data_IF_867869014434
#
_entry.id   IF_867869014434
#
_cell.length_a   1.000
_cell.length_b   1.000
_cell.length_c   1.000
_cell.angle_alpha   90.00
_cell.angle_beta   90.00
_cell.angle_gamma   90.00
#
_symmetry.space_group_name_H-M   'P 1'
#
loop_
_entity.id
_entity.type
_entity.pdbx_description
1 polymer ?
#
# COMPACT_ATOMS: atom_id res chain seq x y z
N UNK A 1 22.72 -2.45 -2.21
CA UNK A 1 21.02 -2.80 -2.84
C UNK A 1 21.50 -3.82 -3.88
N UNK A 2 21.83 -5.07 -3.69
CA UNK A 2 21.82 -6.22 -4.40
C UNK A 2 21.35 -6.28 -5.77
N UNK A 3 20.03 -5.81 -6.28
CA UNK A 3 19.21 -5.20 -7.20
C UNK A 3 19.50 -4.58 -8.35
N UNK A 4 20.72 -3.75 -8.03
CA UNK A 4 21.27 -2.25 -8.74
C UNK A 4 22.41 -2.77 -9.84
N UNK A 5 22.62 -4.30 -9.47
CA UNK A 5 23.82 -4.66 -10.50
C UNK A 5 23.70 -6.60 -11.21
N UNK A 6 22.46 -6.49 -12.09
CA UNK A 6 23.18 -7.34 -12.90
C UNK A 6 21.89 -8.39 -14.22
N UNK A 7 21.24 -8.20 -15.01
CA UNK A 7 20.81 -8.35 -15.75
C UNK A 7 19.31 -7.89 -15.59
N UNK A 8 18.53 -7.73 -17.01
CA UNK A 8 16.96 -7.04 -16.95
C UNK A 8 16.62 -8.44 -16.14
N UNK A 9 15.92 -8.38 -15.22
CA UNK A 9 15.26 -9.84 -14.53
C UNK A 9 14.22 -10.33 -15.65
N UNK A 10 14.47 -11.39 -16.22
CA UNK A 10 13.24 -11.50 -17.29
C UNK A 10 12.19 -11.22 -17.28
N UNK A 11 11.16 -10.78 -17.65
CA UNK A 11 10.37 -10.21 -17.55
C UNK A 11 9.16 -11.53 -18.78
N UNK A 12 8.28 -11.81 -18.41
CA UNK A 12 8.00 -13.42 -19.32
C UNK A 12 7.48 -12.31 -20.70
N UNK A 13 7.99 -12.83 -21.75
CA UNK A 13 7.94 -12.33 -23.13
C UNK A 13 6.51 -12.01 -23.58
N UNK A 14 5.40 -12.51 -23.20
CA UNK A 14 4.12 -12.19 -23.49
C UNK A 14 3.02 -11.43 -22.03
N UNK A 15 2.37 -10.93 -22.33
CA UNK A 15 1.40 -10.46 -21.10
C UNK A 15 0.41 -11.65 -20.73
N UNK A 16 0.01 -12.67 -21.70
CA UNK A 16 -0.43 -13.96 -21.43
C UNK A 16 0.24 -15.05 -20.54
N UNK A 17 1.47 -15.12 -20.20
CA UNK A 17 2.55 -15.61 -19.47
C UNK A 17 2.87 -14.83 -17.79
N UNK A 18 2.94 -13.35 -18.06
CA UNK A 18 2.69 -12.92 -17.23
C UNK A 18 1.27 -12.90 -16.08
N UNK A 19 0.16 -12.40 -16.97
CA UNK A 19 -1.03 -13.10 -16.06
C UNK A 19 -1.45 -14.56 -15.58
N UNK A 20 -0.75 -15.69 -16.30
CA UNK A 20 -1.10 -16.61 -15.34
C UNK A 20 -0.29 -17.01 -14.59
N UNK A 21 1.16 -16.19 -14.13
CA UNK A 21 2.29 -16.45 -13.37
C UNK A 21 1.39 -15.14 -12.25
N UNK A 22 1.10 -14.32 -12.45
CA UNK A 22 0.57 -13.23 -11.67
C UNK A 22 -0.74 -13.77 -10.92
N UNK A 23 -1.55 -14.61 -11.47
CA UNK A 23 -2.90 -15.11 -11.19
C UNK A 23 -2.34 -16.32 -10.16
N UNK A 24 -1.44 -16.67 -10.29
CA UNK A 24 -0.80 -18.22 -9.09
C UNK A 24 0.02 -17.16 -8.16
N UNK A 25 0.76 -16.41 -8.39
CA UNK A 25 1.80 -15.54 -7.10
C UNK A 25 0.98 -14.88 -6.47
N UNK A 26 -0.22 -14.09 -6.95
CA UNK A 26 -0.60 -13.08 -5.93
C UNK A 26 -2.41 -13.60 -5.83
N UNK A 27 -2.32 -13.94 -4.98
CA UNK A 27 -3.67 -14.15 -3.84
C UNK A 27 -4.09 -13.02 -3.80
N UNK A 28 -5.04 -12.53 -4.41
CA UNK A 28 -5.46 -11.05 -4.45
C UNK A 28 -6.36 -10.60 -3.00
N UNK A 29 -6.98 -11.67 -2.65
CA UNK A 29 -7.62 -11.56 -1.62
C UNK A 29 -6.73 -11.43 -0.13
N UNK A 30 -5.69 -11.91 0.02
CA UNK A 30 -5.02 -12.16 1.63
C UNK A 30 -4.33 -10.84 1.48
N UNK A 31 -4.45 -10.74 2.66
CA UNK A 31 -3.44 -9.49 3.22
C UNK A 31 -2.59 -8.97 3.16
N UNK A 32 -1.45 -9.77 2.42
CA UNK A 32 -0.01 -9.17 1.73
C UNK A 32 -0.54 -8.59 0.66
N UNK A 33 -0.99 -9.42 -0.45
CA UNK A 33 -1.33 -8.89 -2.19
C UNK A 33 -2.37 -8.14 -2.31
N UNK A 34 -3.00 -8.05 -1.39
CA UNK A 34 -4.30 -6.77 -0.93
C UNK A 34 -3.49 -5.52 -1.17
N UNK A 35 -2.11 -5.65 0.35
CA UNK A 35 -1.17 -4.58 0.52
C UNK A 35 -1.01 -3.78 -0.75
N UNK A 36 -0.33 -4.82 -1.38
CA UNK A 36 0.48 -4.07 -2.90
C UNK A 36 -0.48 -3.53 -3.93
N UNK A 37 -1.81 -3.81 -4.38
CA UNK A 37 -2.75 -3.38 -5.04
C UNK A 37 -3.08 -2.11 -4.20
N UNK A 38 -3.32 -1.87 -3.05
CA UNK A 38 -3.78 -1.16 -2.32
C UNK A 38 -2.56 0.37 -2.46
N UNK A 39 -1.56 -0.13 -2.46
CA UNK A 39 0.01 0.78 -2.67
C UNK A 39 -0.38 1.42 -4.14
N UNK A 40 -0.39 0.11 -5.30
CA UNK A 40 -0.29 0.88 -6.33
C UNK A 40 -1.51 1.52 -6.87
N UNK A 41 -2.65 1.55 -6.12
CA UNK A 41 -4.43 2.30 -6.78
C UNK A 41 -3.93 3.64 -5.77
N UNK A 42 -3.15 3.65 -4.87
CA UNK A 42 -2.75 5.10 -4.51
C UNK A 42 -1.22 5.66 -5.15
N UNK A 43 -0.26 5.16 -5.67
CA UNK A 43 1.01 5.49 -6.40
C UNK A 43 0.15 6.34 -8.13
N UNK A 44 -0.21 5.17 -8.39
CA UNK A 44 -1.35 5.58 -9.71
C UNK A 44 -2.10 6.76 -9.67
N UNK A 45 -2.76 6.93 -8.47
CA UNK A 45 -3.88 7.80 -8.74
C UNK A 45 -2.56 9.32 -8.42
N UNK A 46 -1.37 9.42 -7.86
CA UNK A 46 -0.99 10.32 -7.44
C UNK A 46 0.46 10.36 -8.50
N UNK A 47 0.23 9.58 -9.17
CA UNK A 47 1.59 9.97 -10.33
C UNK A 47 2.81 9.76 -9.66
N UNK A 48 2.86 8.82 -8.85
CA UNK A 48 4.20 8.27 -8.33
C UNK A 48 5.27 7.92 -9.41
N UNK A 49 6.27 7.30 -8.99
CA UNK A 49 7.43 6.88 -10.18
C UNK A 49 6.79 5.46 -10.60
N UNK A 50 5.79 4.83 -11.39
CA UNK A 50 5.66 3.71 -11.36
C UNK A 50 6.81 3.03 -12.31
N UNK A 51 7.92 3.43 -12.77
CA UNK A 51 9.12 3.04 -13.83
C UNK A 51 10.20 1.71 -12.98
N UNK A 52 10.36 2.11 -11.36
CA UNK A 52 10.92 1.27 -10.83
C UNK A 52 9.57 0.26 -9.85
N UNK A 53 10.70 -0.87 -9.38
CA UNK A 53 9.74 -1.67 -8.47
C UNK A 53 9.88 -1.27 -7.31
N UNK A 54 8.47 -1.35 -6.22
CA UNK A 54 8.34 -0.42 -4.99
C UNK A 54 9.11 -0.95 -4.23
N UNK A 55 9.86 -0.34 -3.04
CA UNK A 55 11.21 -0.55 -2.19
C UNK A 55 10.37 -1.12 -0.84
N UNK A 56 10.16 -2.06 -0.87
CA UNK A 56 9.53 -2.67 0.64
C UNK A 56 10.32 -2.47 1.97
N UNK A 57 11.22 -1.67 1.94
CA UNK A 57 11.99 -0.96 2.74
C UNK A 57 12.09 0.27 3.51
N UNK A 58 11.27 1.00 2.23
CA UNK A 58 11.51 2.35 2.74
C UNK A 58 10.41 2.72 4.16
N UNK A 59 10.61 4.65 3.96
CA UNK A 59 10.32 4.64 5.23
C UNK A 59 9.18 5.36 4.89
N UNK A 60 8.29 4.82 3.51
CA UNK A 60 6.74 4.91 3.24
C UNK A 60 6.61 4.34 2.29
N UNK A 61 4.82 3.69 1.69
CA UNK A 61 5.19 2.91 0.56
C UNK A 61 4.76 3.99 -0.51
N UNK A 62 4.87 5.44 -0.82
CA UNK A 62 4.81 6.48 -1.72
C UNK A 62 5.18 7.10 -1.80
N UNK A 63 5.94 7.36 -2.58
CA UNK A 63 5.61 9.16 -2.63
C UNK A 63 5.15 10.34 -3.74
N UNK A 64 4.71 10.48 -3.87
CA UNK A 64 3.77 11.57 -4.86
C UNK A 64 4.77 12.38 -6.33
N UNK A 65 3.29 12.46 -7.28
CA UNK A 65 4.76 13.35 -7.81
C UNK A 65 4.77 14.86 -7.38
N UNK A 66 4.25 15.37 -6.13
CA UNK A 66 4.40 16.67 -5.34
C UNK A 66 5.38 16.68 -4.47
N UNK A 67 5.90 15.09 -4.42
CA UNK A 67 6.69 14.70 -3.23
C UNK A 67 6.54 14.82 -1.88
N UNK A 68 4.87 14.53 -1.74
CA UNK A 68 4.76 14.14 -0.59
C UNK A 68 4.64 12.38 -0.11
N UNK A 69 5.14 12.28 0.91
CA UNK A 69 5.29 10.74 1.22
C UNK A 69 4.00 9.95 2.39
N UNK A 70 3.64 8.81 1.86
CA UNK A 70 2.39 8.12 2.26
C UNK A 70 2.87 6.77 2.79
N UNK A 71 2.13 6.89 3.51
CA UNK A 71 1.89 5.01 4.12
C UNK A 71 0.33 5.17 4.00
N UNK A 72 0.17 3.65 2.88
CA UNK A 72 -0.87 2.89 2.73
C UNK A 72 -1.72 1.81 3.82
N UNK A 73 -2.37 1.96 4.73
CA UNK A 73 -3.01 1.12 5.38
C UNK A 73 -3.86 0.56 4.80
N UNK A 74 -4.14 -0.91 4.36
CA UNK A 74 -5.43 -1.36 3.84
C UNK A 74 -5.88 -2.53 4.66
N UNK A 75 -7.53 -2.86 4.77
CA UNK A 75 -8.38 -4.11 5.08
C UNK A 75 -9.31 -4.07 3.93
N UNK A 76 -10.27 -4.81 4.50
CA UNK A 76 -11.57 -5.09 3.42
C UNK A 76 -12.35 -6.16 4.45
N UNK A 77 -13.57 -5.74 4.38
CA UNK A 77 -15.00 -6.54 4.87
C UNK A 77 -14.70 -7.59 4.38
N UNK A 78 -14.33 -8.65 3.14
CA UNK A 78 -14.25 -9.92 3.10
C UNK A 78 -13.12 -10.47 3.79
N UNK A 79 -12.40 -11.20 4.17
CA UNK A 79 -11.39 -11.83 4.67
C UNK A 79 -10.70 -13.54 4.19
N UNK A 80 -10.29 -13.68 4.04
CA UNK A 80 -10.13 -15.18 3.90
C UNK A 80 -9.83 -15.97 4.58
N UNK A 81 -9.93 -15.85 6.32
CA UNK A 81 -9.81 -16.45 7.12
C UNK A 81 -10.78 -16.13 8.24
N UNK A 82 -11.51 -15.50 7.44
CA UNK A 82 -13.22 -15.24 8.47
C UNK A 82 -14.09 -16.49 8.59
N UNK A 83 -14.37 -16.69 9.79
CA UNK A 83 -15.52 -17.83 10.01
C UNK A 83 -16.81 -16.68 9.92
N UNK A 84 -17.51 -17.15 9.25
CA UNK A 84 -19.13 -16.44 8.61
C UNK A 84 -20.17 -15.75 9.71
N UNK A 85 -19.54 -16.16 10.95
CA UNK A 85 -20.06 -15.55 12.61
C UNK A 85 -20.22 -14.23 12.72
N UNK A 86 -18.84 -13.43 12.19
CA UNK A 86 -19.13 -12.24 12.63
C UNK A 86 -18.27 -11.56 11.68
N UNK A 87 -18.53 -10.38 11.66
CA UNK A 87 -17.88 -9.41 10.78
C UNK A 87 -16.20 -8.88 11.61
N UNK A 88 -15.39 -8.96 10.79
CA UNK A 88 -13.95 -8.83 11.48
C UNK A 88 -14.14 -7.20 12.00
N UNK A 89 -13.24 -7.08 13.29
CA UNK A 89 -13.59 -5.37 13.84
C UNK A 89 -12.22 -5.15 12.88
N UNK A 90 -12.69 -4.47 11.93
CA UNK A 90 -11.08 -3.46 10.73
C UNK A 90 -10.10 -2.53 11.93
N UNK A 91 -8.64 -3.10 12.07
CA UNK A 91 -7.92 -2.58 12.81
C UNK A 91 -6.79 -2.44 11.53
N UNK A 92 -6.04 -1.13 11.67
CA UNK A 92 -5.26 -1.03 10.50
C UNK A 92 -3.62 -0.72 12.31
N UNK A 93 -2.84 -2.10 11.67
CA UNK A 93 -1.77 -1.77 13.08
C UNK A 93 -0.30 -1.42 11.93
N UNK A 94 0.94 -1.10 12.54
CA UNK A 94 2.07 -0.92 11.85
C UNK A 94 2.27 0.49 11.64
N UNK A 95 1.32 1.93 12.56
CA UNK A 95 1.32 2.93 12.06
C UNK A 95 2.83 3.67 12.52
N UNK A 96 3.78 2.91 13.63
CA UNK A 96 4.70 3.32 13.88
C UNK A 96 5.96 2.38 13.21
N UNK A 97 7.03 2.88 13.20
CA UNK A 97 8.11 1.80 12.45
C UNK A 97 9.36 3.10 12.98
N UNK A 98 10.20 2.05 13.45
CA UNK A 98 11.83 2.52 13.23
C UNK A 98 12.19 3.05 12.23
N UNK A 99 13.13 4.22 12.09
CA UNK A 99 14.02 4.77 10.98
C UNK A 99 14.71 3.66 10.20
N UNK A 100 14.71 3.34 8.60
CA UNK A 100 15.99 2.50 8.33
C UNK A 100 17.12 3.62 7.99
N UNK A 101 18.02 3.42 7.68
CA UNK A 101 19.31 3.39 7.15
C UNK A 101 19.29 3.99 6.18
N UNK A 102 19.81 4.69 5.43
CA UNK A 102 19.91 4.96 3.61
C UNK A 102 20.30 3.32 3.37
N UNK A 103 19.41 3.15 2.62
CA UNK A 103 19.92 1.71 1.35
C UNK A 103 18.77 0.61 2.51
N UNK A 104 18.23 0.31 3.51
CA UNK A 104 17.46 -0.47 4.20
C UNK A 104 17.64 -1.38 4.46
N UNK A 105 18.97 -1.41 5.21
CA UNK A 105 19.61 -2.69 5.63
C UNK A 105 19.38 -2.49 7.29
N UNK A 106 19.28 -1.64 7.52
CA UNK A 106 19.64 -1.05 9.09
C UNK A 106 18.56 -0.25 10.01
N UNK A 107 17.79 -1.00 10.80
CA UNK A 107 16.97 0.09 11.26
C UNK A 107 18.31 1.02 12.45
N UNK A 108 17.95 2.34 12.32
CA UNK A 108 18.58 3.37 12.84
C UNK A 108 18.21 3.39 14.38
N UNK A 109 18.74 3.68 15.18
CA UNK A 109 18.54 3.90 16.76
C UNK A 109 17.72 5.28 16.46
N UNK A 110 16.74 4.99 17.70
CA UNK A 110 15.89 5.50 17.93
C UNK A 110 14.34 5.07 18.34
N UNK A 111 13.56 6.11 18.52
CA UNK A 111 12.41 5.68 19.16
C UNK A 111 11.17 5.25 17.72
N UNK A 112 10.07 4.23 17.62
CA UNK A 112 8.86 4.04 16.77
C UNK A 112 8.38 5.35 16.11
N UNK A 113 8.37 5.88 15.32
CA UNK A 113 7.94 7.38 14.36
C UNK A 113 6.97 6.85 13.53
N UNK A 114 6.00 7.93 13.09
CA UNK A 114 5.18 8.12 11.80
C UNK A 114 5.97 8.58 10.80
N UNK A 115 6.63 7.58 10.08
CA UNK A 115 7.33 8.29 9.27
C UNK A 115 7.36 8.55 7.90
N UNK A 116 5.52 8.38 7.56
CA UNK A 116 5.07 9.48 6.60
C UNK A 116 4.43 10.39 6.84
N UNK A 117 4.03 11.34 6.01
CA UNK A 117 3.69 13.08 5.60
C UNK A 117 1.62 12.34 6.24
N UNK A 118 1.58 12.00 5.44
CA UNK A 118 0.18 11.69 4.99
C UNK A 118 -0.14 10.09 4.98
N UNK A 119 -0.86 9.82 5.80
CA UNK A 119 -1.83 8.15 5.61
C UNK A 119 -2.86 7.68 4.62
N UNK A 120 -2.81 7.07 3.85
CA UNK A 120 -4.35 6.77 3.50
C UNK A 120 -4.87 5.45 3.91
N UNK A 121 -5.45 5.41 4.74
CA UNK A 121 -6.54 4.13 5.21
C UNK A 121 -7.39 3.56 4.53
N UNK A 122 -7.24 2.01 3.76
CA UNK A 122 -8.18 2.02 2.67
C UNK A 122 -8.78 1.26 3.52
N UNK A 123 -10.63 0.78 3.19
CA UNK A 123 -11.09 -0.64 3.19
C UNK A 123 -11.91 -0.80 2.05
N UNK A 124 -11.58 -2.07 1.74
CA UNK A 124 -11.95 -2.74 0.71
C UNK A 124 -13.61 -2.98 0.94
N UNK A 125 -14.75 -3.08 0.18
CA UNK A 125 -16.32 -3.10 0.71
C UNK A 125 -16.82 -4.29 0.43
N UNK A 126 -16.40 -4.57 -0.63
CA UNK A 126 -17.57 -6.04 -1.16
C UNK A 126 -17.64 -6.97 -0.64
N UNK A 127 -18.43 -7.75 -0.10
CA UNK A 127 -18.26 -8.66 0.55
C UNK A 127 -19.11 -10.25 -0.05
N UNK A 128 -19.50 -9.61 -1.51
CA UNK A 128 -19.39 -11.29 -2.16
C UNK A 128 -18.20 -11.47 -2.53
N UNK A 129 -18.05 -12.82 -2.17
CA UNK A 129 -16.80 -12.95 -3.22
C UNK A 129 -17.11 -13.49 -4.83
N UNK A 130 -18.21 -13.58 -5.30
CA UNK A 130 -18.38 -13.57 -6.73
C UNK A 130 -17.84 -12.15 -7.73
N UNK A 131 -18.19 -10.92 -7.12
CA UNK A 131 -18.18 -9.91 -7.56
C UNK A 131 -16.84 -8.84 -6.82
N UNK A 132 -16.09 -9.58 -5.84
CA UNK A 132 -14.64 -8.99 -5.38
C UNK A 132 -13.96 -8.77 -6.75
N UNK A 133 -13.33 -7.44 -6.81
CA UNK A 133 -12.41 -6.85 -7.73
C UNK A 133 -11.48 -5.86 -6.68
N UNK A 134 -10.30 -6.55 -6.88
CA UNK A 134 -9.43 -5.53 -5.79
C UNK A 134 -8.90 -4.16 -6.59
N UNK A 135 -9.25 -4.47 -8.12
CA UNK A 135 -8.61 -3.14 -8.81
C UNK A 135 -9.86 -2.20 -8.77
N UNK A 136 -11.33 -2.60 -8.83
CA UNK A 136 -12.30 -1.67 -9.12
C UNK A 136 -11.88 -0.75 -7.81
N UNK A 137 -11.78 0.45 -8.34
CA UNK A 137 -11.99 1.25 -7.21
C UNK A 137 -13.11 1.87 -6.40
N UNK A 138 -13.89 1.64 -7.13
CA UNK A 138 -15.49 2.05 -6.64
C UNK A 138 -15.88 0.98 -5.59
N UNK A 139 -15.34 -0.14 -4.80
CA UNK A 139 -15.08 -1.29 -4.14
C UNK A 139 -14.38 -0.49 -2.87
N UNK A 140 -13.23 0.67 -2.78
CA UNK A 140 -12.63 1.07 -1.81
C UNK A 140 -13.48 2.12 -1.76
N UNK A 141 -12.89 2.19 -0.51
CA UNK A 141 -12.78 3.93 0.68
C UNK A 141 -11.66 4.35 1.31
N UNK A 142 -11.29 5.21 0.54
CA UNK A 142 -9.89 5.80 1.02
C UNK A 142 -10.26 7.04 2.10
N UNK A 143 -9.40 7.11 3.05
CA UNK A 143 -9.83 8.05 4.37
C UNK A 143 -8.22 8.74 4.20
N UNK A 144 -7.49 9.98 4.16
CA UNK A 144 -6.38 10.73 3.86
C UNK A 144 -6.56 11.72 5.62
N UNK A 145 -5.42 11.22 6.48
CA UNK A 145 -4.52 11.52 7.39
C UNK A 145 -3.47 11.92 7.66
N UNK A 146 -3.56 13.47 7.84
CA UNK A 146 -2.03 13.76 8.32
C UNK A 146 -1.58 13.19 9.28
N UNK A 147 -0.21 12.84 9.58
CA UNK A 147 0.48 12.26 10.61
C UNK A 147 0.64 12.95 12.04
N UNK A 148 0.14 14.21 11.53
CA UNK A 148 -0.12 15.13 12.24
C UNK A 148 -1.24 14.88 14.29
N UNK A 149 -2.28 14.29 13.33
CA UNK A 149 -3.66 13.51 14.00
C UNK A 149 -2.93 12.11 14.40
N UNK A 150 -2.26 11.49 14.27
CA UNK A 150 -1.34 10.24 14.28
C UNK A 150 -1.09 10.33 15.86
N UNK A 151 0.18 11.07 15.64
CA UNK A 151 1.01 11.60 16.57
C UNK A 151 0.24 11.99 17.62
N UNK A 152 -0.62 12.80 17.50
CA UNK A 152 -1.10 13.01 18.93
C UNK A 152 -2.14 12.21 19.83
N UNK A 153 -2.71 11.52 18.61
CA UNK A 153 -3.35 10.23 19.82
C UNK A 153 -2.00 8.90 19.67
N UNK A 154 -0.48 9.22 19.55
CA UNK A 154 0.59 8.31 19.91
C UNK A 154 0.29 6.99 20.06
N UNK A 155 -0.72 6.16 18.91
CA UNK A 155 -0.85 5.11 19.15
C UNK A 155 -0.20 3.73 17.99
N UNK A 156 0.12 2.96 18.01
CA UNK A 156 0.58 1.87 17.13
C UNK A 156 -0.34 1.66 16.40
N UNK A 157 -1.80 1.39 16.71
CA UNK A 157 -2.56 1.06 15.89
C UNK A 157 -3.88 2.21 15.78
N UNK A 158 -4.85 2.03 14.83
CA UNK A 158 -6.17 2.48 14.91
C UNK A 158 -7.22 1.63 14.61
N UNK A 159 -8.56 1.64 14.93
CA UNK A 159 -9.86 1.35 14.54
C UNK A 159 -10.75 1.77 13.39
N UNK A 160 -11.00 1.23 12.28
CA UNK A 160 -12.17 1.82 11.31
C UNK A 160 -12.68 3.04 11.90
N UNK A 161 -13.57 2.41 12.85
CA UNK A 161 -14.59 3.25 13.55
C UNK A 161 -13.75 4.33 13.91
N UNK A 162 -12.26 4.63 15.05
CA UNK A 162 -12.12 5.73 14.99
C UNK A 162 -11.83 6.76 14.43
N UNK A 163 -11.34 6.27 12.98
CA UNK A 163 -11.28 7.07 12.01
C UNK A 163 -12.78 7.95 11.66
N UNK A 164 -13.76 7.00 11.59
CA UNK A 164 -15.37 7.88 11.39
C UNK A 164 -15.09 8.28 12.32
N UNK A 165 -15.41 8.30 13.88
CA UNK A 165 -15.28 8.93 14.72
C UNK A 165 -14.81 10.81 14.94
N UNK A 166 -13.54 10.43 14.34
CA UNK A 166 -13.06 11.68 14.22
C UNK A 166 -13.40 12.40 13.02
N UNK A 167 -14.26 11.93 12.16
CA UNK A 167 -14.71 12.87 11.17
C UNK A 167 -14.12 12.84 9.71
N UNK A 168 -13.21 11.56 9.59
CA UNK A 168 -12.64 11.49 7.99
C UNK A 168 -13.30 10.27 7.30
N UNK A 169 -14.22 11.29 6.51
CA UNK A 169 -15.10 10.08 5.72
C UNK A 169 -14.19 10.15 3.99
N UNK A 170 -14.61 9.27 3.67
CA UNK A 170 -14.28 8.35 1.89
C UNK A 170 -13.74 9.45 1.35
N UNK A 171 -12.90 9.14 0.68
CA UNK A 171 -13.03 10.13 -0.55
C UNK A 171 -12.54 9.46 -2.10
N UNK A 172 -13.72 9.88 -2.89
CA UNK A 172 -13.72 8.86 -4.27
C UNK A 172 -12.06 9.09 -4.96
N UNK A 173 -11.51 8.02 -5.78
CA UNK A 173 -10.34 7.69 -5.87
C UNK A 173 -9.83 8.68 -6.60
N UNK A 174 -10.98 9.34 -7.87
CA UNK A 174 -10.55 10.44 -8.52
C UNK A 174 -10.37 11.97 -7.88
N UNK A 175 -10.42 12.22 -6.51
CA UNK A 175 -10.06 12.71 -6.10
C UNK A 175 -9.11 12.80 -4.93
N UNK A 176 -8.24 11.41 -4.84
CA UNK A 176 -7.75 11.10 -3.87
C UNK A 176 -6.15 11.47 -3.97
N UNK A 177 -6.01 12.12 -5.32
CA UNK A 177 -4.33 12.71 -5.56
C UNK A 177 -4.29 14.47 -5.04
N UNK A 178 -5.85 15.25 -5.26
CA UNK A 178 -5.73 16.73 -4.85
C UNK A 178 -5.68 16.33 -3.27
N UNK A 179 -6.49 15.70 -2.69
CA UNK A 179 -6.68 15.44 -1.16
C UNK A 179 -5.38 15.13 -0.83
N UNK A 180 -4.57 13.96 -1.23
CA UNK A 180 -3.19 14.10 -0.55
C UNK A 180 -2.46 14.86 -0.64
N UNK A 181 -2.56 15.66 -1.60
CA UNK A 181 -1.63 17.08 -2.03
C UNK A 181 -1.83 18.26 -1.08
N UNK A 182 -3.30 17.96 -0.75
CA UNK A 182 -3.28 19.40 0.03
C UNK A 182 -3.53 18.90 1.99
N UNK A 183 -3.84 17.66 2.08
CA UNK A 183 -3.11 17.23 3.23
C UNK A 183 -1.81 17.03 4.07
N UNK A 184 -1.06 17.33 2.62
CA UNK A 184 0.31 17.15 3.05
C UNK A 184 1.02 18.29 3.11
N UNK A 185 0.40 19.11 1.83
CA UNK A 185 1.06 20.63 2.51
C UNK A 185 0.63 21.07 3.78
N UNK A 186 -0.40 21.06 3.60
CA UNK A 186 -0.97 21.43 5.45
C UNK A 186 -0.58 20.85 6.12
N UNK A 187 0.36 19.85 6.33
CA UNK A 187 1.25 18.44 7.46
C UNK A 187 2.83 19.50 7.38
N UNK A 188 3.32 19.86 6.16
CA UNK A 188 4.30 20.33 6.55
C UNK A 188 4.33 22.28 7.20
N UNK A 189 3.05 23.22 6.37
CA UNK A 189 3.11 23.82 7.30
C UNK A 189 2.75 24.09 8.91
N UNK A 190 2.73 23.06 9.59
CA UNK A 190 2.00 22.81 10.72
C UNK A 190 3.19 22.55 11.37
N UNK A 191 4.38 22.07 10.94
CA UNK A 191 5.42 21.88 11.11
C UNK A 191 6.78 22.56 11.25
N UNK A 192 6.67 23.49 10.00
CA UNK A 192 7.69 24.46 10.24
C UNK A 192 7.09 25.94 10.80
N UNK A 193 7.52 26.37 12.02
CA UNK A 193 7.29 27.58 12.60
C UNK A 193 7.15 28.81 11.67
N UNK A 194 6.06 29.44 12.08
CA UNK A 194 5.60 31.31 11.20
C UNK A 194 7.04 32.20 11.09
N UNK A 195 8.06 31.66 10.79
CA UNK A 195 9.40 32.50 10.42
C UNK A 195 10.25 31.88 9.85
N UNK A 196 10.30 30.59 9.45
CA UNK A 196 11.47 30.12 8.31
C UNK A 196 11.63 30.26 7.14
N UNK A 197 11.20 31.58 6.90
CA UNK A 197 10.82 31.76 5.15
C UNK A 197 12.22 33.07 5.15
N UNK A 198 13.54 32.99 4.91
CA UNK A 198 13.98 34.12 4.41
C UNK A 198 13.59 34.68 3.42
N UNK A 199 14.01 35.97 3.18
CA UNK A 199 13.51 36.74 1.92
C UNK A 199 14.14 36.10 0.88
N UNK A 200 13.55 35.31 -0.24
CA UNK A 200 14.00 35.30 -1.61
C UNK A 200 12.21 35.07 -2.51
N UNK A 201 12.12 36.52 -2.99
CA UNK A 201 11.22 36.46 -4.33
C UNK A 201 11.18 35.77 -5.34
N UNK A 202 10.32 35.10 -5.83
CA UNK A 202 10.19 34.51 -7.15
C UNK A 202 10.76 34.59 -8.22
N UNK A 203 11.45 33.95 -8.92
CA UNK A 203 11.78 33.86 -10.17
C UNK A 203 10.50 33.19 -10.70
N UNK A 204 9.66 34.07 -11.37
CA UNK A 204 8.47 33.45 -12.22
C UNK A 204 8.87 32.69 -13.42
N UNK A 205 8.61 31.52 -13.18
CA UNK A 205 8.73 30.93 -14.91
C UNK A 205 7.16 30.42 -15.65
N UNK A 206 7.30 30.81 -16.88
CA UNK A 206 5.59 30.36 -17.23
C UNK A 206 5.37 29.12 -17.09
N UNK A 207 4.26 29.00 -16.23
CA UNK A 207 3.20 28.22 -16.46
C UNK A 207 2.34 27.86 -18.06
N UNK A 208 3.41 27.36 -18.98
CA UNK A 208 2.69 27.53 -20.59
C UNK A 208 0.91 26.02 -20.10
N UNK A 209 0.23 26.38 -20.79
CA UNK A 209 -1.27 25.30 -20.43
C UNK A 209 -1.41 24.48 -21.16
N UNK A 210 -1.47 23.27 -20.52
CA UNK A 210 -1.59 21.58 -20.35
C UNK A 210 -3.38 21.44 -20.63
N UNK A 211 -4.27 22.37 -20.66
CA UNK A 211 -5.47 22.10 -20.46
C UNK A 211 -6.07 21.24 -21.65
N UNK A 212 -5.15 20.72 -22.70
CA UNK A 212 -5.71 20.20 -24.34
C UNK A 212 -5.07 19.14 -24.30
N UNK A 213 -4.42 17.86 -23.37
CA UNK A 213 -3.89 16.70 -23.17
C UNK A 213 -5.23 15.55 -22.65
N UNK A 214 -5.93 15.92 -22.11
CA UNK A 214 -6.81 14.89 -21.35
C UNK A 214 -8.36 14.29 -21.93
N UNK A 215 -8.10 14.66 -23.81
CA UNK A 215 -9.35 13.97 -24.25
C UNK A 215 -9.69 13.04 -25.36
N UNK A 216 -8.15 12.15 -25.52
CA UNK A 216 -8.33 11.18 -26.30
C UNK A 216 -7.40 10.07 -25.99
N UNK A 217 -8.48 9.16 -25.04
CA UNK A 217 -8.20 7.38 -25.05
C UNK A 217 -9.25 7.03 -24.44
N UNK A 218 -10.98 6.99 -24.76
CA UNK A 218 -11.35 6.01 -23.90
C UNK A 218 -12.61 6.12 -25.10
N UNK A 219 -12.16 5.19 -26.15
CA UNK A 219 -12.93 4.67 -26.77
C UNK A 219 -13.66 3.17 -26.32
N UNK A 220 -15.47 3.64 -25.57
CA UNK A 220 -15.83 2.43 -24.97
C UNK A 220 -16.17 1.27 -26.43
N UNK A 221 -15.86 0.14 -26.29
CA UNK A 221 -16.33 -1.15 -26.72
C UNK A 221 -17.20 -2.08 -25.99
N UNK A 222 -18.64 -1.63 -26.95
CA UNK A 222 -19.36 -2.45 -25.97
C UNK A 222 -19.41 -3.82 -26.06
N UNK A 223 -19.50 -4.84 -25.35
CA UNK A 223 -19.32 -6.46 -25.03
C UNK A 223 -21.07 -7.00 -25.00
N UNK A 224 -21.14 -8.07 -26.17
CA UNK A 224 -22.43 -8.30 -25.40
C UNK A 224 -22.84 -9.14 -24.52
N UNK A 225 -24.28 -9.16 -24.05
CA UNK A 225 -24.48 -10.30 -23.04
C UNK A 225 -24.74 -11.27 -22.98
N UNK A 226 -24.45 -12.10 -21.84
CA UNK A 226 -23.90 -13.71 -22.28
C UNK A 226 -25.29 -14.39 -20.84
N UNK A 227 -26.08 -15.12 -21.70
CA UNK A 227 -27.14 -15.39 -21.24
C UNK A 227 -26.41 -16.77 -19.65
N UNK A 228 -27.97 -16.97 -18.58
CA UNK A 228 -27.26 -17.60 -17.29
C UNK A 228 -27.57 -18.82 -17.61
N UNK A 229 -26.82 -20.12 -17.40
CA UNK A 229 -27.47 -21.39 -17.06
C UNK A 229 -26.74 -21.97 -15.75
N UNK A 230 -27.87 -22.44 -15.07
CA UNK A 230 -28.00 -23.10 -13.46
C UNK A 230 -27.67 -24.45 -13.88
N UNK A 231 -27.01 -24.58 -13.02
CA UNK A 231 -26.76 -25.91 -12.27
C UNK A 231 -26.15 -25.87 -11.08
N UNK A 232 -27.26 -26.70 -10.40
CA UNK A 232 -26.87 -27.63 -9.07
C UNK A 232 -25.99 -28.72 -8.58
N UNK A 233 -25.83 -28.56 -7.66
CA UNK A 233 -25.06 -30.01 -7.22
C UNK A 233 -24.94 -29.56 -5.65
N UNK A 234 -24.73 -30.96 -5.30
CA UNK A 234 -25.37 -31.50 -3.51
C UNK A 234 -23.76 -31.22 -2.60
N UNK A 235 -24.00 -30.81 -1.81
CA UNK A 235 -22.75 -30.66 -1.08
C UNK A 235 -22.11 -32.29 -0.03
N UNK A 236 -20.74 -32.17 0.29
CA UNK A 236 -20.96 -33.23 1.53
C UNK A 236 -20.14 -32.42 2.69
N UNK A 237 -20.04 -32.67 3.75
CA UNK A 237 -19.00 -32.62 4.80
C UNK A 237 -18.19 -33.37 5.37
N UNK A 238 -16.98 -33.09 5.99
CA UNK A 238 -15.99 -33.89 6.23
C UNK A 238 -15.01 -32.96 7.41
N UNK A 239 -14.31 -33.54 8.46
CA UNK A 239 -14.49 -32.88 9.69
C UNK A 239 -13.41 -31.76 10.10
N UNK A 240 -13.74 -31.23 11.04
CA UNK A 240 -12.46 -30.45 11.85
C UNK A 240 -11.38 -31.16 12.39
N UNK A 241 -10.30 -30.34 12.00
CA UNK A 241 -8.92 -30.65 12.98
C UNK A 241 -7.97 -29.31 13.09
N UNK A 242 -8.11 -29.15 14.85
CA UNK A 242 -6.97 -28.44 15.08
C UNK A 242 -6.60 -27.20 14.88
N UNK A 243 -6.80 -26.00 15.65
CA UNK A 243 -6.37 -25.03 16.26
C UNK A 243 -4.32 -25.19 15.85
N UNK A 244 -3.88 -24.27 14.99
CA UNK A 244 -2.52 -23.72 15.35
C UNK A 244 -2.46 -22.72 14.78
N UNK A 245 -2.60 -21.79 16.34
CA UNK A 245 -2.00 -20.07 15.80
C UNK A 245 -0.86 -20.02 15.85
N UNK A 246 -1.04 -19.25 14.19
CA UNK A 246 0.80 -19.07 13.54
C UNK A 246 0.72 -17.34 14.05
N UNK A 247 1.26 -16.65 15.32
CA UNK A 247 1.72 -15.62 14.51
C UNK A 247 2.89 -15.11 14.05
N UNK A 248 2.78 -14.51 12.65
CA UNK A 248 3.54 -14.35 11.68
C UNK A 248 4.29 -13.04 12.34
N UNK A 249 5.42 -13.21 12.88
CA UNK A 249 6.61 -12.32 13.01
C UNK A 249 7.10 -12.93 11.75
N UNK A 250 7.46 -12.09 10.68
CA UNK A 250 8.69 -12.83 9.94
C UNK A 250 9.82 -12.17 10.30
N UNK A 251 10.56 -12.83 10.80
CA UNK A 251 12.11 -13.18 11.38
C UNK A 251 12.80 -13.95 10.09
N UNK A 252 13.19 -13.15 9.50
CA UNK A 252 14.16 -13.72 8.08
C UNK A 252 15.42 -14.22 9.31
N UNK A 253 15.34 -15.30 9.53
CA UNK A 253 17.27 -15.87 9.76
C UNK A 253 18.59 -15.14 9.21
N UNK A 254 19.32 -13.82 9.77
CA UNK A 254 20.23 -13.72 9.12
C UNK A 254 21.40 -15.04 9.02
N UNK A 255 21.38 -15.67 8.22
CA UNK A 255 22.87 -16.38 7.75
C UNK A 255 23.92 -15.60 7.85
N UNK A 256 24.32 -15.43 9.26
CA UNK A 256 26.00 -15.26 9.31
C UNK A 256 26.99 -16.31 8.65
N UNK A 257 27.21 -15.34 7.59
CA UNK A 257 28.57 -16.55 7.08
C UNK A 257 30.09 -15.98 8.06
N UNK A 258 30.02 -16.63 9.41
CA UNK A 258 31.27 -16.81 9.94
C UNK A 258 32.56 -17.53 9.07
N UNK A 259 33.71 -16.71 8.52
CA UNK A 259 34.33 -17.25 7.40
C UNK A 259 35.57 -18.24 8.52
N UNK A 260 35.15 -19.47 7.94
CA UNK A 260 36.07 -20.35 8.56
C UNK A 260 37.66 -20.42 7.96
N UNK A 261 38.29 -19.54 9.22
CA UNK A 261 39.64 -19.86 8.82
C UNK A 261 40.28 -21.27 8.90
N UNK A 262 41.00 -21.44 7.96
CA UNK A 262 42.22 -22.83 8.10
C UNK A 262 42.47 -22.23 8.77
N UNK A 263 43.21 -23.19 9.96
CA UNK A 263 44.18 -23.49 10.59
C UNK A 263 45.80 -24.01 10.01
N UNK A 264 46.34 -23.30 9.13
CA UNK A 264 47.63 -24.19 8.99
C UNK A 264 48.62 -25.30 9.74
N UNK A 265 48.67 -26.41 9.71
CA UNK A 265 49.80 -27.26 10.68
C UNK A 265 51.19 -26.39 10.88
N UNK A 266 51.47 -25.91 11.77
CA UNK A 266 52.93 -26.48 12.13
C UNK A 266 53.77 -27.02 12.25
N UNK A 267 54.82 -27.28 11.52
CA UNK A 267 55.73 -28.30 11.89
C UNK A 267 56.21 -28.90 13.27
#
# INVERSE_FOLDING_TARGET
MWWKRRGEAAIPSSDQEFAKFARWALPLRSNATRGVVAEWLVANATGADLREPRNEWDDYDVRTASGITVEVKSSARLQVWDSPKHAPTITYSGLRGQRLAPGGATYLAGPPEFRAEVFVFMLHTETDPDLYDVFNTAQWEFRVVPRAVLRSLNQSSIRYSRLVSMGYTPVPHAELSATIDRVGYQQRTSEDPPGARSSGGPAARHVTDTRAALRERFAFRKLPARTSHRSRSAGRRAPAVGEMVWTTDVHVVVMCLSSCRRSAPRG
#
